data_IF_542176028910
#
_entry.id   IF_542176028910
#
_cell.length_a   1.000
_cell.length_b   1.000
_cell.length_c   1.000
_cell.angle_alpha   90.00
_cell.angle_beta   90.00
_cell.angle_gamma   90.00
#
_symmetry.space_group_name_H-M   'P 1'
#
loop_
_entity.id
_entity.type
_entity.pdbx_description
1 polymer ?
#
# COMPACT_ATOMS: atom_id res chain seq x y z
N UNK A 1 3.34 45.71 1.86
CA UNK A 1 3.18 44.67 1.86
C UNK A 1 2.37 43.62 0.91
N UNK A 2 3.46 43.25 -0.10
CA UNK A 2 2.28 42.05 -0.99
C UNK A 2 1.35 41.20 -0.39
N UNK A 3 0.70 40.66 -1.18
CA UNK A 3 -0.48 39.85 -0.52
C UNK A 3 0.53 38.60 -0.53
N UNK A 4 0.34 38.09 0.58
CA UNK A 4 0.75 36.16 0.46
C UNK A 4 -0.28 35.44 -0.28
N UNK A 5 -0.53 35.73 -0.94
CA UNK A 5 -1.45 34.69 -1.73
C UNK A 5 -0.54 33.64 -2.39
N UNK A 6 0.22 33.29 -1.78
CA UNK A 6 0.81 31.96 -2.10
C UNK A 6 -0.55 30.77 -2.33
N UNK A 7 -1.34 31.17 -3.41
CA UNK A 7 -1.67 28.99 -3.98
C UNK A 7 -0.53 28.67 -4.00
N UNK A 8 -0.20 27.74 -3.05
CA UNK A 8 0.32 26.97 -2.82
C UNK A 8 1.27 26.19 -3.75
N UNK A 9 2.28 26.81 -4.61
CA UNK A 9 2.84 26.51 -6.32
C UNK A 9 3.67 25.87 -5.30
N UNK A 10 3.26 24.91 -5.64
CA UNK A 10 4.51 23.53 -5.13
C UNK A 10 5.59 23.96 -6.05
N UNK A 11 7.14 24.24 -6.21
CA UNK A 11 7.71 24.31 -6.93
C UNK A 11 8.18 23.24 -7.69
N UNK A 12 8.62 22.84 -8.89
CA UNK A 12 8.98 21.73 -10.42
C UNK A 12 9.90 20.16 -8.76
N UNK A 13 10.52 20.97 -7.82
CA UNK A 13 11.34 20.51 -7.43
C UNK A 13 10.73 19.93 -5.56
N UNK A 14 9.71 20.38 -5.66
CA UNK A 14 8.40 20.24 -4.36
C UNK A 14 7.53 18.84 -4.90
N UNK A 15 7.41 18.93 -6.08
CA UNK A 15 6.72 18.24 -7.17
C UNK A 15 7.64 16.82 -6.84
N UNK A 16 8.51 16.83 -7.30
CA UNK A 16 9.40 15.45 -7.78
C UNK A 16 9.48 14.88 -6.03
N UNK A 17 9.59 15.49 -4.85
CA UNK A 17 10.40 15.31 -4.06
C UNK A 17 8.93 14.23 -3.00
N UNK A 18 7.66 14.71 -3.89
CA UNK A 18 6.49 14.31 -3.23
C UNK A 18 6.15 12.83 -4.05
N UNK A 19 7.14 13.19 -5.34
CA UNK A 19 6.76 12.18 -6.62
C UNK A 19 7.15 11.00 -5.49
N UNK A 20 8.55 11.22 -5.32
CA UNK A 20 9.68 10.18 -4.90
C UNK A 20 9.10 9.47 -3.57
N UNK A 21 8.24 9.79 -2.62
CA UNK A 21 7.80 9.75 -1.39
C UNK A 21 6.94 8.87 -1.49
N UNK A 22 5.91 9.23 -2.61
CA UNK A 22 4.94 8.05 -3.02
C UNK A 22 4.89 6.77 -3.59
N UNK A 23 6.71 7.10 -4.62
CA UNK A 23 6.90 5.86 -5.29
C UNK A 23 7.91 5.04 -3.86
N UNK A 24 8.26 5.46 -2.92
CA UNK A 24 8.66 4.75 -1.68
C UNK A 24 7.53 3.90 -0.94
N UNK A 25 6.32 4.68 -1.28
CA UNK A 25 4.94 3.56 -0.59
C UNK A 25 4.57 3.38 -1.05
N UNK A 26 4.88 2.60 -2.54
CA UNK A 26 4.66 1.55 -3.45
C UNK A 26 3.36 2.11 -4.20
N UNK A 27 3.17 3.93 -3.58
CA UNK A 27 1.72 4.45 -4.59
C UNK A 27 2.26 5.01 -5.60
N UNK A 28 2.54 3.86 -6.82
CA UNK A 28 2.98 3.96 -7.87
C UNK A 28 1.90 5.18 -8.97
N UNK A 29 0.96 5.22 -8.38
CA UNK A 29 -0.41 6.07 -9.25
C UNK A 29 0.15 7.22 -8.64
N UNK A 30 0.37 7.90 -7.82
CA UNK A 30 -0.06 8.93 -6.78
C UNK A 30 1.45 9.21 -7.20
N UNK A 31 2.86 8.69 -7.46
CA UNK A 31 3.54 9.00 -7.93
C UNK A 31 4.07 10.16 -9.29
N UNK A 32 3.60 8.99 -9.88
CA UNK A 32 2.77 9.69 -11.35
C UNK A 32 2.24 11.13 -11.53
N UNK A 33 1.58 11.03 -10.96
CA UNK A 33 0.48 12.36 -10.72
C UNK A 33 1.64 13.62 -10.07
N UNK A 34 2.18 13.78 -9.25
CA UNK A 34 3.25 14.31 -8.69
C UNK A 34 4.53 14.60 -9.62
N UNK A 35 4.60 13.36 -10.44
CA UNK A 35 5.84 13.66 -11.71
C UNK A 35 4.98 14.50 -12.63
N UNK A 36 3.99 13.98 -12.74
CA UNK A 36 3.11 14.83 -14.55
C UNK A 36 3.07 16.28 -13.27
N UNK A 37 2.85 16.92 -12.51
CA UNK A 37 2.93 18.16 -11.85
C UNK A 37 4.42 18.74 -12.26
N UNK A 38 5.30 17.97 -11.69
CA UNK A 38 6.28 18.47 -11.97
C UNK A 38 6.77 18.76 -13.25
N UNK A 39 6.19 17.83 -13.79
CA UNK A 39 7.16 18.12 -15.58
C UNK A 39 5.82 19.20 -16.14
N UNK A 40 4.70 19.22 -15.69
CA UNK A 40 4.00 20.62 -16.34
C UNK A 40 5.04 21.94 -16.46
N UNK A 41 5.62 22.07 -15.22
CA UNK A 41 6.25 23.42 -14.70
C UNK A 41 7.73 23.14 -14.79
N UNK A 42 8.63 22.04 -14.99
CA UNK A 42 9.66 21.81 -15.83
C UNK A 42 9.98 20.42 -16.96
N UNK A 43 9.15 20.91 -17.94
CA UNK A 43 9.72 19.37 -18.64
C UNK A 43 10.81 19.36 -19.18
N UNK A 44 12.00 19.65 -19.26
CA UNK A 44 13.41 19.66 -19.15
C UNK A 44 14.16 18.93 -18.64
N UNK A 45 13.19 18.41 -17.22
CA UNK A 45 14.04 17.43 -16.66
C UNK A 45 14.12 16.30 -16.68
N UNK A 46 15.03 15.91 -17.07
CA UNK A 46 15.40 14.73 -17.48
C UNK A 46 15.07 13.63 -15.64
N UNK A 47 15.43 13.79 -14.79
CA UNK A 47 15.17 13.43 -13.40
C UNK A 47 13.48 12.74 -13.00
N UNK A 48 13.05 14.00 -13.72
CA UNK A 48 11.33 13.73 -13.46
C UNK A 48 11.00 12.84 -14.22
N UNK A 49 11.42 12.65 -15.84
CA UNK A 49 10.92 12.11 -17.00
C UNK A 49 11.58 10.57 -16.69
N UNK A 50 12.14 10.35 -15.74
CA UNK A 50 13.41 8.68 -15.45
C UNK A 50 12.15 8.25 -14.65
N UNK A 51 12.16 9.01 -13.34
CA UNK A 51 11.43 8.72 -12.07
C UNK A 51 10.14 8.58 -12.48
N UNK A 52 9.20 8.91 -13.73
CA UNK A 52 7.81 8.69 -13.82
C UNK A 52 7.98 7.68 -14.36
N UNK A 53 8.89 7.38 -15.44
CA UNK A 53 9.12 5.89 -16.12
C UNK A 53 9.04 4.89 -15.44
N UNK A 54 10.30 5.17 -14.51
CA UNK A 54 10.01 3.90 -13.42
C UNK A 54 9.06 3.49 -12.17
N UNK A 55 8.14 4.74 -12.16
CA UNK A 55 6.80 4.42 -11.16
C UNK A 55 5.83 3.67 -12.25
N UNK A 56 5.45 4.24 -13.90
CA UNK A 56 5.02 3.52 -14.83
C UNK A 56 5.48 2.11 -14.63
N UNK A 57 6.87 1.26 -15.22
CA UNK A 57 7.04 0.45 -15.07
C UNK A 57 7.06 -0.51 -13.68
N UNK A 58 6.90 0.13 -12.04
CA UNK A 58 6.61 -0.64 -11.16
C UNK A 58 4.64 -0.78 -10.95
N UNK A 59 4.07 0.01 -11.70
CA UNK A 59 2.93 -0.34 -11.55
C UNK A 59 2.30 -1.13 -12.65
N UNK A 60 2.56 -1.27 -13.79
CA UNK A 60 2.83 -2.71 -14.64
C UNK A 60 3.24 -3.66 -14.11
N UNK A 61 4.19 -3.81 -13.14
CA UNK A 61 4.94 -4.83 -13.26
C UNK A 61 5.52 -4.65 -11.43
N UNK A 62 4.08 -5.12 -10.67
CA UNK A 62 4.03 -5.22 -9.11
C UNK A 62 5.48 -5.58 -8.42
N UNK A 63 6.16 -5.69 -8.01
CA UNK A 63 6.93 -6.99 -7.38
C UNK A 63 6.23 -7.60 -6.57
N UNK A 64 6.42 -9.40 -6.99
CA UNK A 64 5.61 -10.16 -6.19
C UNK A 64 6.04 -9.88 -5.43
N UNK A 65 4.23 -9.38 -4.34
CA UNK A 65 4.24 -9.02 -3.15
C UNK A 65 5.40 -10.53 -2.37
N UNK A 66 6.21 -10.23 -1.68
CA UNK A 66 6.66 -11.38 -0.86
C UNK A 66 6.06 -11.93 0.39
N UNK A 67 5.42 -13.16 -0.12
CA UNK A 67 4.03 -13.19 0.33
C UNK A 67 3.55 -12.05 1.49
N UNK A 68 2.67 -11.23 1.15
CA UNK A 68 2.11 -10.75 3.05
C UNK A 68 2.27 -11.63 3.79
N UNK A 69 2.54 -11.50 5.01
CA UNK A 69 2.31 -12.68 5.69
C UNK A 69 0.73 -13.03 5.38
N UNK A 70 0.50 -14.54 5.21
CA UNK A 70 -0.30 -14.41 4.22
C UNK A 70 -1.99 -14.28 5.38
N UNK A 71 -2.63 -13.47 4.41
CA UNK A 71 -3.82 -12.64 5.40
C UNK A 71 -4.56 -13.53 6.10
N UNK A 72 -4.05 -13.79 7.25
CA UNK A 72 -4.32 -15.43 8.16
C UNK A 72 -6.12 -15.62 7.57
N UNK A 73 -6.02 -16.86 6.97
CA UNK A 73 -7.72 -16.64 6.74
C UNK A 73 -7.90 -16.73 7.62
N UNK A 74 -8.86 -15.62 7.67
CA UNK A 74 -9.79 -15.38 9.00
C UNK A 74 -10.51 -16.58 9.76
N UNK A 75 -9.79 -17.24 10.74
CA UNK A 75 -10.10 -18.34 11.28
C UNK A 75 -11.24 -19.06 10.87
N UNK A 76 -11.88 -19.52 9.99
CA UNK A 76 -12.26 -20.12 9.55
C UNK A 76 -13.23 -20.69 10.54
N UNK A 77 -14.73 -19.48 10.42
CA UNK A 77 -15.70 -19.58 11.87
C UNK A 77 -15.72 -20.93 12.62
N UNK A 78 -15.16 -21.42 13.93
CA UNK A 78 -14.73 -22.19 14.19
C UNK A 78 -16.45 -23.34 14.43
N UNK A 79 -16.42 -24.31 13.62
CA UNK A 79 -17.82 -25.26 13.39
C UNK A 79 -18.29 -24.70 15.23
N UNK A 80 -19.47 -24.59 15.36
CA UNK A 80 -20.20 -24.61 16.70
C UNK A 80 -19.78 -25.83 17.06
N UNK A 81 -19.32 -26.08 18.37
CA UNK A 81 -19.14 -27.55 18.88
C UNK A 81 -20.54 -27.90 19.38
N UNK A 82 -20.84 -29.17 18.01
CA UNK A 82 -21.31 -30.01 18.46
C UNK A 82 -21.64 -30.61 19.79
N UNK A 83 -22.80 -29.56 20.23
CA UNK A 83 -23.55 -30.48 21.38
C UNK A 83 -23.89 -31.81 21.27
N UNK A 84 -22.86 -32.88 22.02
CA UNK A 84 -22.73 -34.42 21.78
C UNK A 84 -21.64 -34.93 22.39
N UNK A 85 -21.56 -34.88 23.59
CA UNK A 85 -21.23 -35.95 24.15
C UNK A 85 -19.81 -36.64 23.97
N UNK A 86 -18.47 -36.36 24.51
CA UNK A 86 -17.37 -37.08 24.70
C UNK A 86 -17.44 -36.89 26.24
N UNK A 87 -18.32 -36.17 27.14
CA UNK A 87 -17.68 -36.33 28.24
C UNK A 87 -18.91 -37.78 28.90
N UNK A 88 -19.75 -38.20 27.91
CA UNK A 88 -20.82 -39.38 28.34
C UNK A 88 -19.77 -40.54 28.97
N UNK A 89 -19.02 -41.19 28.14
CA UNK A 89 -17.77 -42.01 27.91
C UNK A 89 -17.10 -42.20 29.16
N UNK A 90 -16.21 -40.96 29.34
CA UNK A 90 -15.26 -41.03 30.65
C UNK A 90 -15.94 -41.65 31.91
N UNK A 91 -17.30 -41.50 31.90
CA UNK A 91 -17.80 -41.90 33.44
C UNK A 91 -18.18 -43.36 33.49
N UNK A 92 -17.53 -44.21 32.54
CA UNK A 92 -17.64 -45.72 32.31
C UNK A 92 -16.31 -46.46 32.81
N UNK A 93 -15.30 -45.36 32.95
CA UNK A 93 -13.25 -46.32 33.19
C UNK A 93 -13.20 -46.09 34.67
N UNK A 94 -13.65 -44.92 35.76
CA UNK A 94 -13.19 -45.26 37.21
C UNK A 94 -15.35 -45.10 37.51
N UNK A 95 -15.41 -45.92 38.65
CA UNK A 95 -16.06 -46.35 39.00
C UNK A 95 -16.36 -44.94 40.40
N UNK A 96 -17.29 -44.17 40.24
CA UNK A 96 -18.21 -42.99 40.88
C UNK A 96 -19.21 -42.37 40.32
#
# INVERSE_FOLDING_TARGET
MTPKNETRSMSPEGWLKTGNVHFLFGRYDQAIKAYDQAMGLYPSNEVVKANKAIAEYRLSHPKPESPAPAAEPAPAAAPAPAEGGFFSKVRSWLGF
#
